data_IF_546000525186
#
_entry.id   IF_546000525186
#
_cell.length_a   1.000
_cell.length_b   1.000
_cell.length_c   1.000
_cell.angle_alpha   90.00
_cell.angle_beta   90.00
_cell.angle_gamma   90.00
#
_symmetry.space_group_name_H-M   'P 1'
#
loop_
_entity.id
_entity.type
_entity.pdbx_description
1 polymer ?
#
# COMPACT_ATOMS: atom_id res chain seq x y z
N UNK A 1 3.51 3.43 -17.05
CA UNK A 1 2.67 3.38 -16.09
C UNK A 1 3.11 2.91 -15.19
N UNK A 2 3.95 3.37 -13.52
CA UNK A 2 4.68 2.46 -13.04
C UNK A 2 3.76 2.11 -11.68
N UNK A 3 3.43 1.08 -11.59
CA UNK A 3 2.43 0.62 -10.23
C UNK A 3 3.30 0.26 -9.35
N UNK A 4 2.52 1.34 -8.28
CA UNK A 4 3.55 1.44 -7.26
C UNK A 4 3.34 0.44 -6.07
N UNK A 5 1.78 0.51 -6.48
CA UNK A 5 0.91 -0.58 -5.34
C UNK A 5 1.08 -2.30 -5.90
N UNK A 6 0.93 -3.58 -5.91
CA UNK A 6 1.07 -4.51 -5.74
C UNK A 6 -0.02 -5.68 -5.07
N UNK A 7 -0.70 -6.41 -5.29
CA UNK A 7 -1.10 -7.68 -4.93
C UNK A 7 -0.07 -8.75 -4.95
N UNK A 8 0.08 -9.25 -3.54
CA UNK A 8 0.80 -10.53 -3.49
C UNK A 8 -0.06 -11.85 -2.40
N UNK A 9 -0.20 -13.15 -3.46
CA UNK A 9 -0.33 -14.25 -2.33
C UNK A 9 0.28 -14.39 -1.27
N UNK A 10 -0.42 -14.49 0.00
CA UNK A 10 0.42 -15.28 1.06
C UNK A 10 -0.22 -16.78 1.87
N UNK A 11 0.49 -17.55 2.21
CA UNK A 11 -0.22 -18.64 2.69
C UNK A 11 -0.15 -17.90 4.70
N UNK A 12 -1.09 -18.28 5.35
CA UNK A 12 -1.00 -18.34 6.53
C UNK A 12 -0.30 -19.53 6.87
N UNK A 13 0.87 -19.49 7.56
CA UNK A 13 1.61 -20.96 8.27
C UNK A 13 0.53 -21.63 9.06
N UNK A 14 -0.32 -21.29 9.80
CA UNK A 14 -1.17 -21.86 11.04
C UNK A 14 -2.36 -22.94 10.26
N UNK A 15 -2.91 -22.42 9.28
CA UNK A 15 -3.84 -22.63 8.92
C UNK A 15 -3.85 -23.14 7.46
N UNK A 16 -2.99 -22.84 6.40
CA UNK A 16 -3.21 -22.97 5.79
C UNK A 16 -3.78 -22.35 4.22
N UNK A 17 -4.09 -21.25 4.71
CA UNK A 17 -5.40 -20.34 4.37
C UNK A 17 -4.27 -19.39 3.54
N UNK A 18 -5.16 -19.35 2.07
CA UNK A 18 -4.72 -18.35 1.49
C UNK A 18 -5.03 -16.47 1.51
N UNK A 19 -4.26 -15.74 1.80
CA UNK A 19 -4.47 -14.40 1.89
C UNK A 19 -3.49 -13.40 0.98
N UNK A 20 -4.35 -12.89 0.33
CA UNK A 20 -4.07 -11.56 -0.52
C UNK A 20 -3.65 -10.32 0.16
N UNK A 21 -2.23 -9.76 -0.46
CA UNK A 21 -1.79 -8.31 0.89
C UNK A 21 -2.01 -7.51 -0.23
N UNK A 22 -2.12 -6.30 0.05
CA UNK A 22 -1.59 -4.67 -1.31
C UNK A 22 0.01 -4.55 -0.96
N UNK A 23 1.16 -4.29 -1.45
CA UNK A 23 2.15 -4.10 -0.82
C UNK A 23 2.86 -2.67 -1.97
N UNK A 24 3.31 -1.67 -1.20
CA UNK A 24 3.81 -1.08 -1.83
C UNK A 24 5.62 -1.31 -1.96
N UNK A 25 5.40 -1.14 -3.11
CA UNK A 25 6.88 -1.33 -4.11
C UNK A 25 8.15 -0.30 -3.37
N UNK A 26 7.62 1.09 -3.32
CA UNK A 26 8.48 1.74 -3.48
C UNK A 26 9.17 2.59 -1.64
N UNK A 27 8.35 2.41 -0.97
CA UNK A 27 8.60 2.25 0.55
C UNK A 27 9.23 0.96 0.92
N UNK A 28 9.56 -0.02 0.58
CA UNK A 28 10.29 -1.35 0.96
C UNK A 28 9.15 -2.37 1.54
N UNK A 29 8.27 -2.41 0.93
CA UNK A 29 7.80 -4.13 0.93
C UNK A 29 7.57 -5.09 2.26
N UNK A 30 6.58 -4.53 2.92
CA UNK A 30 6.08 -5.07 4.26
C UNK A 30 4.99 -4.88 4.75
N UNK A 31 4.64 -3.62 5.38
CA UNK A 31 3.97 -3.07 5.67
C UNK A 31 2.40 -2.84 4.85
N UNK A 32 1.85 -3.68 5.64
CA UNK A 32 0.43 -4.13 5.11
C UNK A 32 -0.40 -2.92 5.41
N UNK A 33 0.19 -1.65 4.95
CA UNK A 33 -0.49 -0.56 5.04
C UNK A 33 -2.37 -0.88 4.69
N UNK A 34 -2.62 -1.35 3.97
CA UNK A 34 -3.97 -1.21 3.47
C UNK A 34 -4.93 -2.92 3.85
N UNK A 35 -4.11 -3.87 4.77
CA UNK A 35 -4.89 -4.54 5.23
C UNK A 35 -4.57 -6.08 4.26
N UNK A 36 -5.16 -7.38 5.19
CA UNK A 36 -5.55 -8.40 4.49
C UNK A 36 -6.13 -8.74 4.39
N UNK A 37 -6.43 -9.35 2.87
CA UNK A 37 -7.82 -9.89 2.31
C UNK A 37 -8.10 -11.50 1.80
N UNK A 38 -8.94 -11.83 1.96
CA UNK A 38 -9.40 -13.37 1.67
C UNK A 38 -9.83 -13.69 0.55
N UNK A 39 -10.19 -12.65 -0.20
CA UNK A 39 -10.32 -12.51 -1.93
C UNK A 39 -9.66 -12.11 -2.65
N UNK A 40 -9.11 -12.42 -3.76
CA UNK A 40 -8.32 -12.06 -4.27
C UNK A 40 -8.68 -10.28 -5.09
N UNK A 41 -10.17 -10.70 -5.46
CA UNK A 41 -10.75 -9.38 -6.63
C UNK A 41 -11.42 -7.99 -5.60
N UNK A 42 -10.89 -8.23 -4.29
CA UNK A 42 -11.17 -7.40 -3.50
C UNK A 42 -10.04 -6.51 -3.14
N UNK A 43 -8.57 -7.39 -2.57
CA UNK A 43 -7.48 -7.35 -2.81
C UNK A 43 -7.59 -6.24 -3.91
N UNK A 44 -7.39 -6.62 -5.29
CA UNK A 44 -7.20 -6.39 -6.71
C UNK A 44 -7.96 -5.30 -6.95
N UNK A 45 -8.89 -4.57 -6.18
CA UNK A 45 -9.98 -3.53 -6.60
C UNK A 45 -9.63 -2.32 -5.32
N UNK A 46 -8.91 -2.68 -4.64
CA UNK A 46 -8.20 -1.68 -3.37
C UNK A 46 -6.28 -1.25 -4.42
N UNK A 47 -5.83 -2.46 -4.82
CA UNK A 47 -4.27 -1.80 -5.17
C UNK A 47 -5.01 -1.15 -6.83
N UNK A 48 -6.24 -1.39 -7.91
CA UNK A 48 -6.26 -0.82 -8.60
C UNK A 48 -6.62 0.80 -8.25
N UNK A 49 -7.56 0.92 -7.72
CA UNK A 49 -7.77 2.36 -6.70
C UNK A 49 -6.46 3.10 -6.24
N UNK A 50 -5.87 2.51 -5.40
CA UNK A 50 -4.54 3.25 -5.36
C UNK A 50 -3.57 3.45 -5.98
N UNK A 51 -3.30 2.39 -7.30
CA UNK A 51 -2.78 2.91 -8.39
C UNK A 51 -2.94 4.18 -9.67
N UNK A 52 -4.62 4.10 -9.50
CA UNK A 52 -5.32 5.48 -10.27
C UNK A 52 -5.27 6.46 -9.14
N UNK A 53 -5.07 7.02 -7.56
CA UNK A 53 -4.37 7.69 -7.25
C UNK A 53 -3.06 7.79 -7.44
N UNK A 54 -3.06 8.57 -7.85
CA UNK A 54 -1.69 9.13 -8.61
C UNK A 54 -1.06 9.13 -7.42
N UNK A 55 0.57 9.73 -7.81
CA UNK A 55 1.26 10.70 -6.33
C UNK A 55 0.65 11.39 -5.99
N UNK A 56 -0.18 11.23 -4.84
CA UNK A 56 -0.42 12.03 -3.97
C UNK A 56 0.53 12.76 -3.66
N UNK A 57 1.00 14.57 -4.25
CA UNK A 57 1.84 15.25 -3.80
C UNK A 57 1.78 15.14 -2.44
N UNK A 58 3.12 14.71 -2.08
CA UNK A 58 3.17 14.65 -0.50
C UNK A 58 2.68 16.03 -0.34
N UNK A 59 1.78 16.56 0.24
CA UNK A 59 1.10 17.99 1.24
C UNK A 59 2.63 17.73 1.93
N UNK A 60 3.35 18.49 1.93
CA UNK A 60 4.48 18.61 2.85
C UNK A 60 4.24 20.00 3.89
N UNK A 61 2.81 19.92 4.49
CA UNK A 61 2.11 21.14 5.54
C UNK A 61 3.25 21.17 6.64
N UNK A 62 4.67 21.11 6.45
CA UNK A 62 5.02 22.60 7.33
C UNK A 62 4.67 22.52 8.66
N UNK A 63 5.12 21.54 9.43
CA UNK A 63 5.65 21.51 10.51
C UNK A 63 7.25 22.05 11.01
N UNK A 64 7.32 23.29 10.84
CA UNK A 64 8.99 24.01 11.38
C UNK A 64 8.61 25.41 11.22
N UNK A 65 7.66 25.69 12.05
CA UNK A 65 7.60 27.42 12.33
C UNK A 65 8.91 27.68 12.75
N UNK A 66 9.13 29.44 12.46
CA UNK A 66 10.18 29.96 13.00
C UNK A 66 11.76 29.50 13.26
N UNK A 67 12.55 29.77 12.44
CA UNK A 67 13.73 30.23 12.31
C UNK A 67 14.48 31.96 11.78
N UNK A 68 13.82 32.91 11.98
CA UNK A 68 14.16 34.39 11.41
C UNK A 68 15.45 34.98 12.07
N UNK A 69 16.43 35.44 11.06
CA UNK A 69 17.67 35.76 11.29
C UNK A 69 17.99 36.60 12.49
#
# INVERSE_FOLDING_TARGET
MHERFRVIETTTLDDGSKRYRVVDLVEGGSASKNGVFEVRTEAETVCSALNAEGPKSADKNRAASAASL
#
